data_IF_128148835900
#
_entry.id   IF_128148835900
#
_cell.length_a   1.000
_cell.length_b   1.000
_cell.length_c   1.000
_cell.angle_alpha   90.00
_cell.angle_beta   90.00
_cell.angle_gamma   90.00
#
_symmetry.space_group_name_H-M   'P 1'
#
loop_
_entity.id
_entity.type
_entity.pdbx_description
1 polymer ?
#
# COMPACT_ATOMS: atom_id res chain seq x y z
N UNK A 1 15.05 2.81 -6.11
CA UNK A 1 13.65 2.91 -6.22
C UNK A 1 13.54 1.51 -5.94
N UNK A 2 12.99 0.68 -5.20
CA UNK A 2 12.17 0.13 -4.47
C UNK A 2 10.88 -0.76 -6.20
N UNK A 3 10.83 -1.92 -6.21
CA UNK A 3 10.27 -2.95 -7.15
C UNK A 3 8.72 -2.51 -6.77
N UNK A 4 8.01 -1.93 -5.90
CA UNK A 4 6.51 -1.36 -5.52
C UNK A 4 6.89 0.06 -6.38
N UNK A 5 7.57 0.68 -6.55
CA UNK A 5 7.75 2.05 -6.92
C UNK A 5 7.60 1.92 -8.82
N UNK A 6 8.69 0.91 -9.11
CA UNK A 6 8.90 0.87 -10.59
C UNK A 6 7.88 0.37 -11.35
N UNK A 7 6.96 -0.53 -10.32
CA UNK A 7 5.92 -1.68 -10.62
C UNK A 7 4.60 -0.10 -11.14
N UNK A 8 4.34 0.71 -9.92
CA UNK A 8 3.23 1.70 -9.60
C UNK A 8 3.67 2.55 -10.83
N UNK A 9 4.62 3.05 -11.09
CA UNK A 9 5.00 3.84 -12.23
C UNK A 9 4.49 3.42 -13.56
N UNK A 10 4.49 2.16 -13.93
CA UNK A 10 4.40 1.58 -15.14
C UNK A 10 3.07 0.85 -15.12
N UNK A 11 2.16 1.13 -14.16
CA UNK A 11 0.33 0.67 -14.14
C UNK A 11 -0.19 2.17 -14.17
N UNK A 12 0.39 3.09 -14.10
CA UNK A 12 0.25 4.15 -14.11
C UNK A 12 0.12 4.81 -15.53
N UNK A 13 1.02 4.77 -16.24
CA UNK A 13 1.24 5.10 -17.92
C UNK A 13 0.73 3.91 -18.12
N UNK A 14 0.32 2.49 -18.42
CA UNK A 14 -0.27 1.93 -18.78
C UNK A 14 -1.96 2.48 -18.90
N UNK A 15 -2.45 2.29 -17.71
CA UNK A 15 -3.86 3.23 -17.26
C UNK A 15 -4.16 4.59 -18.20
N UNK A 16 -2.98 5.23 -17.68
CA UNK A 16 -3.41 6.69 -18.77
C UNK A 16 -2.59 6.45 -20.23
N UNK A 17 -2.23 5.73 -20.86
CA UNK A 17 -2.52 4.96 -22.13
C UNK A 17 -4.09 4.48 -22.70
N UNK A 18 -4.53 3.87 -21.94
CA UNK A 18 -5.75 3.12 -22.18
C UNK A 18 -6.86 4.52 -21.81
N UNK A 19 -6.29 5.40 -21.06
CA UNK A 19 -7.67 6.13 -20.82
C UNK A 19 -7.74 7.43 -22.07
N UNK A 20 -6.35 7.61 -22.65
CA UNK A 20 -5.94 7.66 -23.86
C UNK A 20 -6.65 7.21 -25.02
N UNK A 21 -6.68 6.28 -25.15
CA UNK A 21 -6.97 4.90 -26.17
C UNK A 21 -8.01 5.58 -26.93
N UNK A 22 -8.41 5.34 -28.33
CA UNK A 22 -9.52 6.12 -29.19
C UNK A 22 -9.78 4.70 -30.36
N UNK A 23 -9.12 3.70 -29.94
CA UNK A 23 -9.34 2.18 -30.50
C UNK A 23 -9.30 1.05 -29.90
N UNK A 24 -9.14 -0.04 -30.12
CA UNK A 24 -8.95 -1.20 -29.84
C UNK A 24 -7.85 -1.26 -30.37
N UNK A 25 -6.86 -1.35 -31.15
CA UNK A 25 -6.02 -1.34 -31.33
C UNK A 25 -4.43 -0.41 -29.91
N UNK A 26 -5.23 0.80 -29.94
CA UNK A 26 -4.23 0.92 -28.72
C UNK A 26 -4.51 0.59 -27.45
N UNK A 27 -6.22 0.28 -26.87
CA UNK A 27 -6.43 -0.39 -26.12
C UNK A 27 -5.42 -1.60 -25.88
N UNK A 28 -4.81 -2.03 -26.78
CA UNK A 28 -4.48 -3.36 -26.36
C UNK A 28 -3.52 -3.61 -26.17
N UNK A 29 -2.39 -2.47 -26.78
CA UNK A 29 -1.18 -2.18 -26.85
C UNK A 29 -0.62 -1.55 -25.06
N UNK A 30 -2.54 -1.28 -24.93
CA UNK A 30 -1.95 -0.74 -22.55
C UNK A 30 -2.38 -1.92 -22.40
N UNK A 31 -3.02 -2.75 -22.85
CA UNK A 31 -3.37 -3.64 -21.58
C UNK A 31 -1.95 -4.51 -21.70
N UNK A 32 -1.39 -4.72 -22.86
CA UNK A 32 -0.30 -5.63 -23.10
C UNK A 32 1.49 -4.93 -22.47
N UNK A 33 1.19 -3.02 -22.24
CA UNK A 33 2.29 -2.44 -21.19
C UNK A 33 1.88 -3.14 -19.25
N UNK A 34 0.30 -2.81 -19.30
CA UNK A 34 0.05 -3.38 -17.98
C UNK A 34 0.35 -4.74 -17.50
N UNK A 35 0.04 -5.89 -18.35
CA UNK A 35 0.48 -7.04 -18.14
C UNK A 35 2.17 -7.60 -17.73
N UNK A 36 2.82 -6.50 -18.56
CA UNK A 36 4.13 -6.67 -18.33
C UNK A 36 4.64 -5.56 -17.09
N UNK A 37 4.15 -4.94 -16.53
CA UNK A 37 4.27 -3.99 -15.33
C UNK A 37 3.29 -4.85 -14.04
N UNK A 38 1.97 -5.61 -14.51
CA UNK A 38 2.34 -6.68 -13.43
C UNK A 38 2.59 -7.88 -13.06
N UNK A 39 3.83 -8.38 -14.49
CA UNK A 39 4.37 -9.76 -14.39
C UNK A 39 5.37 -9.62 -13.04
N UNK A 40 6.01 -8.60 -13.02
CA UNK A 40 7.00 -9.10 -11.65
C UNK A 40 6.13 -8.96 -10.35
N UNK A 41 4.94 -8.39 -10.15
CA UNK A 41 4.15 -8.81 -9.17
C UNK A 41 3.57 -10.38 -8.88
N UNK A 42 3.47 -11.18 -9.76
CA UNK A 42 2.93 -12.51 -9.53
C UNK A 42 3.62 -13.27 -9.15
N UNK A 43 4.82 -13.02 -8.98
CA UNK A 43 5.73 -14.24 -8.02
C UNK A 43 5.75 -13.84 -6.26
N UNK A 44 5.40 -12.27 -6.28
CA UNK A 44 5.25 -11.81 -4.79
C UNK A 44 4.26 -12.70 -3.85
N UNK A 45 4.88 -13.66 -2.59
CA UNK A 45 4.30 -14.12 -1.38
C UNK A 45 3.13 -13.19 -1.00
N UNK A 46 2.27 -13.90 -0.24
CA UNK A 46 0.83 -13.09 0.50
C UNK A 46 1.42 -11.97 1.27
N UNK A 47 2.41 -12.02 2.05
CA UNK A 47 3.22 -10.71 2.40
C UNK A 47 3.68 -9.87 1.67
N UNK A 48 3.71 -10.50 0.89
CA UNK A 48 4.72 -9.48 -0.29
C UNK A 48 3.61 -8.46 -0.88
N UNK A 49 2.31 -9.14 -1.60
CA UNK A 49 1.69 -8.57 -2.08
C UNK A 49 0.26 -7.63 -0.73
N UNK A 50 0.09 -8.55 0.00
CA UNK A 50 -0.14 -7.31 0.84
C UNK A 50 0.34 -5.90 1.17
N UNK A 51 1.97 -5.79 0.83
CA UNK A 51 2.60 -4.73 0.91
C UNK A 51 2.82 -3.84 -0.20
N UNK A 52 2.48 -4.57 -1.63
CA UNK A 52 2.37 -4.12 -2.78
C UNK A 52 0.96 -2.75 -2.90
N UNK A 53 -0.06 -3.71 -1.90
CA UNK A 53 -1.69 -3.33 -2.30
C UNK A 53 -2.03 -2.13 -1.15
N UNK A 54 -0.78 -1.65 -0.02
CA UNK A 54 -0.79 -1.03 0.92
C UNK A 54 -0.37 0.35 0.17
N UNK A 55 0.99 -0.15 -0.67
CA UNK A 55 1.70 0.94 -1.39
C UNK A 55 0.97 1.31 -2.51
N UNK A 56 0.01 0.88 -3.26
CA UNK A 56 -0.68 1.18 -4.51
C UNK A 56 -1.39 2.11 -4.04
N UNK A 57 -2.57 1.61 -2.77
CA UNK A 57 -3.35 2.57 -1.85
C UNK A 57 -3.08 4.08 -1.69
N UNK A 58 -1.63 3.96 -0.79
CA UNK A 58 -1.01 5.13 -0.50
C UNK A 58 -0.96 6.21 -1.48
N UNK A 59 -0.20 5.90 -2.60
CA UNK A 59 -0.32 6.77 -3.72
C UNK A 59 -1.40 6.58 -4.37
N UNK A 60 -1.94 6.05 -4.42
CA UNK A 60 -3.82 6.60 -5.35
C UNK A 60 -4.23 7.69 -4.19
N UNK A 61 -4.35 7.52 -3.17
CA UNK A 61 -5.12 8.31 -2.13
C UNK A 61 -4.00 9.33 -2.04
N UNK A 62 -3.00 9.45 -2.06
CA UNK A 62 -2.04 10.80 -2.45
C UNK A 62 -1.43 10.55 -0.62
N UNK A 63 -1.21 9.41 0.08
CA UNK A 63 -0.33 9.49 1.50
C UNK A 63 0.95 9.52 1.23
N UNK A 64 1.87 10.04 1.79
CA UNK A 64 3.17 9.86 2.18
C UNK A 64 3.07 8.53 2.63
N UNK A 65 2.57 7.86 3.57
CA UNK A 65 3.42 6.29 4.09
C UNK A 65 1.81 5.58 3.72
N UNK A 66 2.75 4.28 3.56
CA UNK A 66 2.06 3.18 3.36
C UNK A 66 1.04 2.81 4.66
N UNK A 67 -0.47 2.43 4.23
CA UNK A 67 -1.36 2.39 5.39
C UNK A 67 -1.79 0.53 5.69
N UNK A 68 -1.33 -0.12 6.82
CA UNK A 68 -2.02 -1.05 7.23
C UNK A 68 -3.00 -0.84 7.85
N UNK A 69 -4.17 -1.09 6.75
CA UNK A 69 -5.28 -1.35 7.34
C UNK A 69 -6.85 -2.99 7.48
N UNK A 70 -5.94 -2.95 6.87
CA UNK A 70 -7.10 -4.99 6.88
C UNK A 70 -6.75 -5.67 8.44
N UNK A 71 -7.37 -6.42 8.69
CA UNK A 71 -6.83 -7.92 9.34
C UNK A 71 -5.60 -8.45 9.65
N UNK A 72 -4.97 -7.90 10.68
CA UNK A 72 -3.54 -8.50 10.84
C UNK A 72 -3.88 -9.04 11.77
N UNK A 73 -3.45 -10.55 11.53
CA UNK A 73 -3.39 -11.38 12.74
C UNK A 73 -1.78 -11.51 13.26
N UNK A 74 -1.56 -12.07 14.52
CA UNK A 74 -0.44 -11.35 15.69
C UNK A 74 0.81 -12.00 14.83
N UNK A 75 0.31 -13.46 14.38
CA UNK A 75 1.56 -14.11 13.63
C UNK A 75 2.07 -13.28 12.59
N UNK A 76 1.40 -12.26 11.69
CA UNK A 76 2.27 -11.86 10.59
C UNK A 76 2.73 -11.39 10.76
N UNK A 77 2.82 -10.45 11.80
CA UNK A 77 3.29 -9.17 12.39
C UNK A 77 4.51 -8.91 11.70
N UNK A 78 5.58 -10.02 12.44
CA UNK A 78 7.43 -10.09 12.07
C UNK A 78 7.24 -10.12 10.55
N UNK A 79 6.60 -11.24 9.85
CA UNK A 79 6.61 -11.45 8.75
C UNK A 79 6.53 -9.74 8.20
N UNK A 80 5.34 -9.17 8.38
CA UNK A 80 5.26 -7.74 7.72
C UNK A 80 6.36 -6.84 7.79
N UNK A 81 7.05 -6.67 8.98
CA UNK A 81 7.75 -5.71 9.26
C UNK A 81 9.27 -6.49 8.37
N UNK A 82 9.19 -7.95 8.35
CA UNK A 82 10.57 -8.33 7.46
C UNK A 82 10.64 -7.93 6.50
N UNK A 83 9.25 -7.94 5.32
CA UNK A 83 8.99 -7.86 4.42
C UNK A 83 8.99 -6.05 3.86
N UNK A 84 8.97 -5.30 5.12
CA UNK A 84 8.86 -3.49 5.08
C UNK A 84 10.53 -3.43 4.82
N UNK A 85 11.09 -3.96 5.73
CA UNK A 85 12.63 -3.64 5.80
C UNK A 85 13.35 -4.41 3.98
N UNK A 86 13.10 -5.58 4.02
CA UNK A 86 13.73 -6.23 2.66
C UNK A 86 12.76 -5.13 1.12
N UNK A 87 11.91 -4.58 1.49
CA UNK A 87 11.49 -3.65 0.36
C UNK A 87 11.89 -1.67 0.61
N UNK A 88 12.88 -1.27 1.30
CA UNK A 88 13.21 -0.21 1.74
C UNK A 88 12.37 0.66 2.24
N UNK A 89 10.57 0.09 2.66
CA UNK A 89 9.79 0.87 3.66
C UNK A 89 10.45 1.51 5.25
N UNK A 90 10.65 3.03 5.45
CA UNK A 90 11.10 2.87 6.59
C UNK A 90 10.14 3.54 7.14
N UNK A 91 8.55 3.94 6.90
CA UNK A 91 7.83 4.23 7.85
C UNK A 91 6.63 3.85 7.09
N UNK A 92 5.69 3.25 8.24
CA UNK A 92 3.96 2.76 7.68
C UNK A 92 3.37 3.39 8.60
N UNK A 93 1.82 4.24 8.67
CA UNK A 93 0.55 3.90 9.01
C UNK A 93 -0.17 2.65 9.51
N UNK A 94 -0.66 2.19 11.01
CA UNK A 94 -1.67 1.74 11.05
C UNK A 94 -2.78 1.72 11.49
N UNK A 95 -3.60 1.43 10.82
CA UNK A 95 -5.41 2.21 11.49
C UNK A 95 -5.91 1.27 11.13
N UNK A 96 -7.15 0.93 12.51
CA UNK A 96 -7.77 -0.38 12.46
C UNK A 96 -8.83 0.27 13.88
N UNK A 97 -9.84 0.22 13.47
CA UNK A 97 -11.02 -0.24 13.90
C UNK A 97 -11.23 -1.10 15.01
N UNK A 98 -10.37 -2.32 14.85
CA UNK A 98 -10.97 -3.67 16.27
C UNK A 98 -10.57 -3.37 16.98
N UNK A 99 -11.07 -3.66 18.10
CA UNK A 99 -10.64 -3.93 19.62
C UNK A 99 -9.59 -3.91 19.74
N UNK A 100 -8.88 -5.21 18.76
CA UNK A 100 -7.12 -5.64 19.35
C UNK A 100 -5.88 -4.93 18.82
N UNK A 101 -6.49 -3.21 18.11
CA UNK A 101 -5.72 -2.53 17.39
C UNK A 101 -4.49 -2.01 18.19
N UNK A 102 -4.83 -1.68 19.67
CA UNK A 102 -3.53 -2.07 20.83
C UNK A 102 -2.48 -2.87 20.57
N UNK A 103 -3.40 -4.13 20.77
CA UNK A 103 -2.37 -5.02 21.47
C UNK A 103 -1.25 -5.26 19.10
N UNK A 104 -2.39 -5.52 18.38
CA UNK A 104 -1.27 -5.07 17.27
C UNK A 104 -0.23 -4.02 17.10
N UNK A 105 -0.74 -2.97 17.60
CA UNK A 105 0.47 -1.77 17.67
C UNK A 105 1.48 -2.14 18.60
N UNK A 106 1.31 -2.54 19.89
CA UNK A 106 2.44 -3.43 20.59
C UNK A 106 3.28 -4.52 20.42
N UNK A 107 2.61 -5.61 18.83
CA UNK A 107 3.40 -6.45 18.40
C UNK A 107 4.13 -5.85 17.46
N UNK A 108 4.03 -4.94 16.69
CA UNK A 108 4.90 -4.14 15.70
C UNK A 108 6.08 -3.12 16.77
N UNK A 109 5.93 -2.67 17.99
CA UNK A 109 7.11 -2.35 18.93
C UNK A 109 7.88 -3.83 19.41
N UNK A 110 7.34 -4.66 19.52
CA UNK A 110 7.87 -5.41 19.75
C UNK A 110 9.27 -6.62 18.47
N UNK A 111 8.13 -6.16 17.39
CA UNK A 111 9.15 -6.89 16.11
C UNK A 111 10.07 -5.38 15.99
N UNK A 112 10.34 -5.19 16.50
CA UNK A 112 11.14 -3.53 16.26
C UNK A 112 10.72 -2.76 15.68
N UNK A 113 10.14 -2.22 15.85
CA UNK A 113 9.18 -0.79 15.10
C UNK A 113 9.73 0.05 16.26
N UNK A 114 9.35 1.72 15.90
CA UNK A 114 9.33 2.60 16.71
C UNK A 114 7.79 3.38 16.48
N UNK A 115 6.80 3.67 17.44
CA UNK A 115 5.81 4.31 17.64
C UNK A 115 6.20 5.69 17.82
N UNK A 116 5.90 6.41 16.43
CA UNK A 116 6.58 7.74 16.40
C UNK A 116 5.52 8.70 16.74
N UNK A 117 3.99 8.26 16.50
CA UNK A 117 2.79 8.84 17.40
C UNK A 117 1.38 8.65 16.20
N UNK A 118 0.39 9.42 16.24
CA UNK A 118 -0.38 9.42 15.27
C UNK A 118 -0.39 10.21 14.42
N UNK A 119 -1.02 10.34 13.15
CA UNK A 119 -1.15 10.64 11.92
C UNK A 119 -2.57 10.53 11.34
N UNK A 120 -3.10 12.38 11.04
CA UNK A 120 -4.62 11.97 9.66
C UNK A 120 -4.04 11.67 8.68
N UNK A 121 -4.31 10.76 7.59
CA UNK A 121 -4.50 9.93 6.50
C UNK A 121 -5.67 9.59 6.15
N UNK A 122 -5.57 9.91 4.53
CA UNK A 122 -6.93 9.47 3.34
C UNK A 122 -6.86 8.07 4.06
N UNK A 123 -7.91 7.79 3.59
CA UNK A 123 -8.49 6.55 3.79
C UNK A 123 -8.43 5.84 2.02
N UNK A 124 -9.42 4.34 2.22
CA UNK A 124 -8.93 3.67 0.30
C UNK A 124 -10.69 3.68 0.17
N UNK A 125 -11.08 5.25 0.94
CA UNK A 125 -12.91 5.58 0.08
C UNK A 125 -13.15 6.66 0.27
N UNK A 126 -13.35 7.17 -1.17
CA UNK A 126 -14.14 8.61 -1.12
C UNK A 126 -15.24 8.70 -0.20
N UNK A 127 -15.23 10.38 0.34
CA UNK A 127 -16.72 10.69 0.44
C UNK A 127 -17.65 10.49 -0.38
N UNK A 128 -18.90 10.30 0.02
CA UNK A 128 -20.23 10.09 -0.96
C UNK A 128 -20.06 11.52 -1.35
N UNK A 129 -20.58 11.24 -2.58
CA UNK A 129 -20.59 12.23 -3.60
C UNK A 129 -19.59 13.08 -3.62
N UNK A 130 -18.35 13.25 -3.48
CA UNK A 130 -17.27 13.79 -3.71
C UNK A 130 -15.82 12.99 -4.15
N UNK A 131 -14.62 13.91 -4.55
CA UNK A 131 -14.05 13.24 -4.94
C UNK A 131 -12.96 13.21 -4.02
N UNK A 132 -12.88 13.91 -2.89
CA UNK A 132 -12.37 14.02 -1.18
C UNK A 132 -12.10 11.87 -0.83
N UNK A 133 -11.10 12.24 -0.35
CA UNK A 133 -11.20 10.77 0.53
C UNK A 133 -11.89 10.82 1.96
N UNK A 134 -12.30 10.29 2.42
CA UNK A 134 -12.32 10.21 3.61
C UNK A 134 -11.16 9.99 4.63
N UNK A 135 -11.21 10.70 5.75
CA UNK A 135 -10.21 11.10 7.12
C UNK A 135 -10.17 9.67 7.81
N UNK A 136 -9.05 9.02 7.83
CA UNK A 136 -8.45 8.64 9.31
C UNK A 136 -7.40 8.40 10.10
N UNK A 137 -7.45 8.32 10.65
CA UNK A 137 -6.45 7.78 12.05
C UNK A 137 -5.35 6.92 11.90
N UNK A 138 -4.57 6.84 12.05
CA UNK A 138 -3.01 5.83 12.18
C UNK A 138 -2.20 6.18 12.95
N UNK A 139 -1.54 5.03 13.86
CA UNK A 139 -0.19 5.21 14.55
C UNK A 139 1.03 5.02 13.51
N UNK A 140 1.89 6.07 13.52
CA UNK A 140 2.71 6.20 12.66
C UNK A 140 4.18 5.33 13.49
N UNK A 141 4.71 4.28 12.70
CA UNK A 141 5.52 3.73 12.87
C UNK A 141 6.94 3.69 12.16
N UNK A 142 8.22 3.98 12.10
CA UNK A 142 9.31 3.63 11.81
C UNK A 142 10.23 2.28 11.90
N UNK A 143 10.37 1.91 11.05
CA UNK A 143 10.59 0.43 10.42
C UNK A 143 12.38 0.75 11.34
N UNK A 144 13.35 -0.16 11.98
CA UNK A 144 14.64 0.09 12.52
C UNK A 144 15.31 -1.11 11.69
#
# INVERSE_FOLDING_TARGET
MNIFEEAYNKIQEAKKAYAAATNETEQDAARALYKQATAKLEGLSSTEKCIWKAYETAKDCGNEYINLNDTIRDEAVEGLVACMKKYGIEAFTFSSTWSSAVETAWLFQKAGCTLAGLLEINSQHKAFMSDEYEKAHGYLFKVN
#
